data_IF_503511673716
#
_entry.id   IF_503511673716
#
_cell.length_a   1.000
_cell.length_b   1.000
_cell.length_c   1.000
_cell.angle_alpha   90.00
_cell.angle_beta   90.00
_cell.angle_gamma   90.00
#
_symmetry.space_group_name_H-M   'P 1'
#
loop_
_entity.id
_entity.type
_entity.pdbx_description
1 polymer ?
#
# COMPACT_ATOMS: atom_id res chain seq x y z
N UNK A 1 -3.32 -4.47 28.01
CA UNK A 1 -3.45 -4.88 26.49
C UNK A 1 -1.89 -4.88 25.99
N UNK A 2 -1.34 -6.45 26.03
CA UNK A 2 0.04 -6.68 25.77
C UNK A 2 0.64 -6.39 24.23
N UNK A 3 1.60 -5.60 24.26
CA UNK A 3 2.02 -5.22 22.97
C UNK A 3 2.60 -6.67 22.44
N UNK A 4 1.94 -7.14 21.80
CA UNK A 4 2.93 -8.48 21.02
C UNK A 4 3.73 -8.14 20.11
N UNK A 5 4.99 -8.13 20.56
CA UNK A 5 6.25 -7.52 19.30
C UNK A 5 5.89 -8.68 18.77
N UNK A 6 5.82 -7.69 17.26
CA UNK A 6 5.31 -8.10 15.64
C UNK A 6 6.64 -9.35 15.47
N UNK A 7 7.55 -8.49 15.87
CA UNK A 7 8.76 -9.60 15.34
C UNK A 7 9.70 -9.53 16.54
N UNK A 8 10.60 -10.56 16.88
CA UNK A 8 11.53 -10.78 17.64
C UNK A 8 12.81 -10.54 17.03
N UNK A 9 13.58 -9.62 16.74
CA UNK A 9 15.26 -9.64 16.73
C UNK A 9 15.94 -10.44 16.86
N UNK A 10 15.53 -11.29 18.08
CA UNK A 10 16.77 -12.71 17.97
C UNK A 10 16.26 -13.62 16.83
N UNK A 11 15.33 -13.52 15.88
CA UNK A 11 15.07 -14.46 14.73
C UNK A 11 15.61 -13.60 13.72
N UNK A 12 16.50 -13.39 13.46
CA UNK A 12 17.23 -12.18 12.44
C UNK A 12 16.72 -10.81 11.73
N UNK A 13 16.85 -10.92 10.67
CA UNK A 13 16.80 -9.83 9.93
C UNK A 13 14.98 -10.01 9.04
N UNK A 14 14.07 -8.93 9.54
CA UNK A 14 13.07 -9.07 8.87
C UNK A 14 13.10 -9.14 7.22
N UNK A 15 12.73 -9.98 6.60
CA UNK A 15 12.35 -10.44 5.63
C UNK A 15 11.37 -9.84 4.83
N UNK A 16 11.09 -8.37 3.86
CA UNK A 16 9.87 -7.83 3.22
C UNK A 16 9.56 -8.40 2.14
N UNK A 17 8.50 -8.34 1.33
CA UNK A 17 8.32 -8.40 0.11
C UNK A 17 7.35 -6.98 -0.29
N UNK A 18 8.14 -6.28 -1.07
CA UNK A 18 7.07 -5.15 -1.32
C UNK A 18 6.47 -5.70 -2.26
N UNK A 19 4.83 -5.18 -2.27
CA UNK A 19 3.48 -5.53 -3.06
C UNK A 19 3.29 -4.20 -3.52
N UNK A 20 2.82 -3.87 -4.65
CA UNK A 20 2.92 -3.00 -5.53
C UNK A 20 1.99 -2.83 -6.87
N UNK A 21 1.11 -1.87 -7.28
CA UNK A 21 0.42 -1.85 -8.54
C UNK A 21 0.66 -0.97 -9.78
N UNK A 22 1.18 -0.01 -9.08
CA UNK A 22 1.84 1.43 -10.13
C UNK A 22 2.82 1.67 -9.92
N UNK A 23 3.46 3.14 -9.61
CA UNK A 23 4.70 3.71 -9.77
C UNK A 23 5.73 3.15 -8.52
N UNK A 24 4.84 2.77 -7.14
CA UNK A 24 6.26 2.28 -6.68
C UNK A 24 6.41 3.17 -5.51
N UNK A 25 6.54 4.70 -5.72
CA UNK A 25 7.00 5.78 -4.66
C UNK A 25 7.10 5.25 -3.02
N UNK A 26 6.25 4.41 -2.24
CA UNK A 26 6.20 4.14 -1.10
C UNK A 26 7.31 3.31 -1.22
N UNK A 27 7.73 1.83 -2.19
CA UNK A 27 8.06 0.91 -1.96
C UNK A 27 9.79 1.19 -2.23
N UNK A 28 9.92 2.74 -2.89
CA UNK A 28 11.16 3.03 -3.45
C UNK A 28 11.36 3.58 -2.16
N UNK A 29 10.49 4.08 -1.49
CA UNK A 29 10.97 4.61 0.29
C UNK A 29 11.65 4.01 0.89
N UNK A 30 10.63 2.87 0.91
CA UNK A 30 10.86 1.60 2.22
C UNK A 30 12.52 1.17 1.90
N UNK A 31 12.74 1.07 0.57
CA UNK A 31 14.32 0.27 -0.11
C UNK A 31 15.50 1.14 0.28
N UNK A 32 14.90 2.90 -0.20
CA UNK A 32 15.63 4.04 0.26
C UNK A 32 16.47 4.20 2.12
N UNK A 33 14.90 4.13 2.54
CA UNK A 33 15.23 3.86 4.28
C UNK A 33 16.12 2.97 4.65
N UNK A 34 15.98 1.73 3.47
CA UNK A 34 16.87 0.38 4.85
C UNK A 34 18.06 0.60 4.35
N UNK A 35 18.73 0.89 2.84
CA UNK A 35 20.00 1.36 2.81
C UNK A 35 20.27 2.46 3.68
N UNK A 36 19.56 3.40 4.06
CA UNK A 36 20.29 4.52 4.63
C UNK A 36 20.41 3.93 5.95
N UNK A 37 19.46 2.76 6.77
CA UNK A 37 20.04 1.76 8.00
C UNK A 37 21.25 1.29 7.95
N UNK A 38 21.81 0.67 6.90
CA UNK A 38 22.52 -0.20 6.31
C UNK A 38 23.79 0.84 6.57
N UNK A 39 23.79 1.85 6.04
CA UNK A 39 24.81 3.05 6.02
C UNK A 39 25.41 3.55 7.02
N UNK A 40 24.36 3.99 7.63
CA UNK A 40 24.36 4.64 9.04
C UNK A 40 24.47 4.33 10.57
N UNK A 41 24.10 2.46 10.24
CA UNK A 41 24.65 1.80 11.32
C UNK A 41 25.04 0.37 11.27
N UNK A 42 25.66 0.39 10.18
CA UNK A 42 26.14 -0.98 9.38
C UNK A 42 24.99 -2.17 9.67
N UNK A 43 23.75 -2.48 10.12
CA UNK A 43 23.19 -2.96 9.49
C UNK A 43 21.39 -2.19 9.50
N UNK A 44 20.45 -2.76 9.03
CA UNK A 44 19.05 -2.28 9.08
C UNK A 44 18.17 -3.73 9.52
N UNK A 45 17.46 -3.42 10.14
CA UNK A 45 16.71 -4.56 11.12
C UNK A 45 15.55 -5.14 10.15
N UNK A 46 15.63 -4.68 9.08
CA UNK A 46 14.67 -5.39 7.77
C UNK A 46 15.46 -5.00 6.20
N UNK A 47 14.98 -6.14 5.56
CA UNK A 47 15.51 -6.24 3.88
C UNK A 47 14.63 -6.42 3.23
N UNK A 48 14.21 -5.66 2.30
CA UNK A 48 13.74 -6.04 1.21
C UNK A 48 14.16 -6.94 0.28
N UNK A 49 13.64 -7.94 0.17
CA UNK A 49 14.09 -9.31 -0.74
C UNK A 49 13.19 -9.63 -1.67
N UNK A 50 12.33 -9.56 -2.17
CA UNK A 50 11.60 -9.76 -3.17
C UNK A 50 10.51 -8.52 -3.33
N UNK A 51 9.77 -8.02 -4.89
CA UNK A 51 8.97 -7.27 -5.10
C UNK A 51 7.96 -8.13 -5.92
N UNK A 52 6.51 -7.67 -5.59
CA UNK A 52 5.55 -8.69 -6.94
C UNK A 52 4.68 -7.68 -6.90
N UNK A 53 4.67 -7.66 -8.20
CA UNK A 53 3.24 -6.65 -9.02
C UNK A 53 2.74 -7.53 -9.51
N UNK A 54 0.80 -7.23 -9.60
CA UNK A 54 -0.18 -7.58 -10.12
C UNK A 54 -0.09 -6.67 -11.20
N UNK A 55 0.45 -5.92 -11.66
CA UNK A 55 0.22 -5.37 -12.84
C UNK A 55 1.71 -4.71 -14.14
N UNK A 56 1.53 -5.18 -15.07
CA UNK A 56 2.59 -5.24 -16.15
C UNK A 56 2.72 -3.55 -16.36
N UNK A 57 1.76 -3.01 -16.18
CA UNK A 57 2.30 -1.57 -16.51
C UNK A 57 3.04 -0.83 -15.28
N UNK A 58 3.17 -1.81 -13.79
CA UNK A 58 4.19 -1.11 -13.04
C UNK A 58 5.44 -0.50 -13.41
N UNK A 59 5.75 0.30 -12.46
CA UNK A 59 7.35 0.34 -12.78
C UNK A 59 8.18 -0.78 -11.56
N UNK A 60 7.97 -1.85 -11.34
CA UNK A 60 8.29 -3.02 -10.39
C UNK A 60 9.56 -2.87 -10.91
N UNK A 61 9.61 -3.91 -12.11
CA UNK A 61 10.67 -4.16 -12.78
C UNK A 61 12.24 -3.03 -12.66
N UNK A 62 11.93 -1.86 -13.01
CA UNK A 62 12.86 -0.69 -12.92
C UNK A 62 13.20 -0.28 -11.51
N UNK A 63 12.36 -0.72 -10.33
CA UNK A 63 12.85 -0.76 -9.24
C UNK A 63 13.73 -1.56 -8.62
N UNK A 64 13.69 -2.80 -9.29
CA UNK A 64 14.09 -4.56 -9.43
C UNK A 64 15.35 -4.00 -9.77
N UNK A 65 15.61 -3.19 -10.96
CA UNK A 65 16.79 -3.64 -11.68
C UNK A 65 17.45 -2.50 -10.46
N UNK A 66 16.95 -0.96 -10.13
CA UNK A 66 17.66 -0.05 -10.02
C UNK A 66 18.14 -0.31 -8.43
N UNK A 67 17.75 -1.38 -7.55
CA UNK A 67 18.02 -1.66 -6.14
C UNK A 67 18.74 -3.25 -6.09
N UNK A 68 18.69 -3.79 -7.47
CA UNK A 68 19.26 -4.98 -7.24
C UNK A 68 18.18 -6.30 -6.87
N UNK A 69 16.53 -6.18 -6.53
CA UNK A 69 16.22 -6.83 -5.95
C UNK A 69 15.36 -7.92 -6.84
N UNK A 70 15.13 -9.44 -6.50
CA UNK A 70 14.33 -9.71 -7.55
C UNK A 70 12.73 -9.27 -7.65
N UNK A 71 12.36 -9.53 -9.32
CA UNK A 71 10.94 -9.27 -9.36
C UNK A 71 9.87 -10.19 -9.86
N UNK A 72 9.18 -10.42 -9.25
CA UNK A 72 7.82 -11.11 -9.62
C UNK A 72 6.54 -10.38 -10.12
N UNK A 73 6.53 -10.34 -11.69
CA UNK A 73 4.98 -9.55 -12.32
C UNK A 73 4.20 -10.84 -12.52
N UNK A 74 3.03 -10.56 -12.21
CA UNK A 74 1.72 -11.52 -12.31
C UNK A 74 0.65 -10.48 -13.03
N UNK A 75 -0.08 -10.55 -14.52
CA UNK A 75 -1.22 -9.77 -14.65
C UNK A 75 -2.60 -10.44 -14.01
N UNK A 76 -2.83 -9.83 -12.77
CA UNK A 76 -4.44 -9.72 -12.64
C UNK A 76 -5.08 -9.70 -13.57
N UNK A 77 -5.01 -8.68 -15.04
CA UNK A 77 -5.85 -8.77 -15.47
C UNK A 77 -6.20 -10.14 -16.55
N UNK A 78 -5.03 -10.27 -16.99
CA UNK A 78 -4.77 -11.43 -17.91
C UNK A 78 -5.64 -12.71 -17.03
N UNK A 79 -5.00 -13.33 -15.52
CA UNK A 79 -5.49 -13.55 -14.92
C UNK A 79 -7.49 -14.02 -14.66
N UNK A 80 -7.70 -12.87 -14.40
CA UNK A 80 -8.96 -13.22 -14.55
C UNK A 80 -9.87 -13.24 -16.11
N UNK A 81 -9.64 -12.75 -16.95
CA UNK A 81 -9.51 -12.84 -18.37
C UNK A 81 -9.54 -14.59 -18.74
N UNK A 82 -8.30 -14.68 -18.41
CA UNK A 82 -8.08 -16.67 -18.70
C UNK A 82 -9.17 -17.02 -17.81
N UNK A 83 -9.66 -17.01 -16.79
CA UNK A 83 -10.36 -17.69 -16.26
C UNK A 83 -11.83 -17.15 -16.26
N UNK A 84 -12.18 -16.38 -17.41
CA UNK A 84 -13.77 -15.45 -17.80
C UNK A 84 -14.90 -15.12 -17.12
N UNK A 85 -14.01 -14.62 -15.76
CA UNK A 85 -14.24 -14.53 -14.74
C UNK A 85 -14.34 -12.70 -14.39
N UNK A 86 -15.24 -11.69 -13.78
CA UNK A 86 -15.40 -10.02 -13.61
C UNK A 86 -14.71 -10.67 -12.33
N UNK A 87 -13.51 -9.22 -12.32
CA UNK A 87 -12.72 -8.94 -10.99
C UNK A 87 -13.38 -8.48 -9.81
N UNK A 88 -14.26 -8.79 -9.67
CA UNK A 88 -15.62 -8.59 -8.52
C UNK A 88 -15.65 -10.10 -8.20
N UNK A 89 -15.18 -11.25 -8.94
CA UNK A 89 -15.19 -12.60 -8.23
C UNK A 89 -14.17 -12.56 -7.10
N UNK A 90 -14.51 -12.92 -6.36
CA UNK A 90 -13.15 -13.05 -4.92
C UNK A 90 -13.28 -14.27 -4.42
N UNK A 91 -13.33 -15.56 -5.49
CA UNK A 91 -13.10 -16.63 -5.31
C UNK A 91 -12.16 -16.75 -6.32
N UNK A 92 -11.92 -16.40 -7.48
CA UNK A 92 -10.79 -16.51 -8.38
C UNK A 92 -9.46 -15.38 -7.66
N UNK A 93 -10.06 -14.36 -7.04
CA UNK A 93 -8.93 -13.45 -6.60
C UNK A 93 -8.22 -14.46 -5.62
N UNK A 94 -9.31 -15.11 -4.54
CA UNK A 94 -8.19 -16.56 -3.55
C UNK A 94 -7.59 -17.09 -4.31
N UNK A 95 -7.65 -17.93 -5.56
CA UNK A 95 -6.96 -18.77 -6.69
C UNK A 95 -5.41 -17.90 -6.98
N UNK A 96 -5.62 -16.27 -7.39
CA UNK A 96 -4.44 -15.22 -7.57
C UNK A 96 -3.50 -15.43 -6.53
N UNK A 97 -4.11 -14.91 -5.01
CA UNK A 97 -3.41 -14.50 -3.91
C UNK A 97 -2.73 -15.87 -3.53
N UNK A 98 -3.36 -17.26 -3.68
CA UNK A 98 -2.59 -18.75 -3.39
C UNK A 98 -1.70 -18.59 -4.59
N UNK A 99 -1.21 -18.21 -5.09
CA UNK A 99 -0.27 -18.47 -6.56
C UNK A 99 0.71 -17.06 -5.84
N UNK A 100 0.20 -15.95 -5.64
CA UNK A 100 1.25 -15.00 -5.22
C UNK A 100 2.21 -15.67 -3.49
N UNK A 101 1.00 -16.48 -3.33
CA UNK A 101 1.96 -16.59 -2.16
C UNK A 101 2.79 -17.81 -2.22
N UNK A 102 2.70 -18.64 -3.24
CA UNK A 102 3.54 -19.65 -4.44
C UNK A 102 4.91 -19.34 -4.26
N UNK A 103 4.51 -18.13 -5.54
CA UNK A 103 5.83 -17.30 -5.78
C UNK A 103 6.68 -16.53 -5.09
N UNK A 104 6.02 -16.19 -3.53
CA UNK A 104 6.82 -15.39 -2.68
C UNK A 104 7.71 -16.20 -1.65
N UNK A 105 6.91 -17.83 -1.84
CA UNK A 105 7.20 -19.00 -0.90
C UNK A 105 9.22 -18.80 -0.70
N UNK A 106 9.90 -19.26 -1.62
CA UNK A 106 11.35 -19.28 -1.80
C UNK A 106 12.06 -18.15 -1.02
N UNK A 107 11.62 -16.86 -1.08
CA UNK A 107 12.07 -15.45 -0.21
C UNK A 107 11.99 -15.72 0.91
N UNK A 108 11.36 -16.87 1.48
CA UNK A 108 11.29 -16.95 3.03
C UNK A 108 10.68 -15.70 3.69
N UNK A 109 9.83 -14.60 3.29
CA UNK A 109 9.18 -13.51 3.66
C UNK A 109 8.65 -13.65 5.22
N UNK A 110 9.14 -12.79 6.02
CA UNK A 110 8.20 -12.64 7.35
C UNK A 110 7.30 -11.43 6.83
N UNK A 111 6.87 -10.49 6.43
CA UNK A 111 6.11 -9.46 6.18
C UNK A 111 6.04 -9.29 4.98
N UNK A 112 4.72 -8.56 4.16
CA UNK A 112 4.35 -8.30 3.16
C UNK A 112 3.93 -6.51 3.11
N UNK A 113 4.91 -6.00 2.65
CA UNK A 113 4.45 -4.05 2.73
C UNK A 113 3.81 -3.73 1.27
N UNK A 114 2.25 -3.45 1.74
CA UNK A 114 1.59 -2.93 0.41
C UNK A 114 1.83 -1.55 -0.08
N UNK A 115 2.66 -1.27 -0.52
CA UNK A 115 3.24 -0.25 -0.85
C UNK A 115 2.46 0.34 -1.85
N UNK A 116 0.92 0.20 -2.48
CA UNK A 116 0.29 0.91 -3.53
C UNK A 116 -0.20 -0.03 -3.92
N UNK A 117 -0.44 -1.53 -3.23
CA UNK A 117 -1.08 -2.84 -4.23
C UNK A 117 -2.50 -2.21 -3.99
N UNK A 118 -3.30 -1.86 -5.41
CA UNK A 118 -4.46 -1.86 -5.20
C UNK A 118 -5.38 -2.75 -5.40
N UNK A 119 -5.38 -4.35 -5.20
CA UNK A 119 -6.15 -5.44 -5.49
C UNK A 119 -5.92 -5.40 -3.85
N UNK A 120 -7.49 -6.39 -3.75
CA UNK A 120 -7.93 -6.48 -2.56
C UNK A 120 -7.16 -7.86 -2.11
N UNK A 121 -6.73 -7.78 -0.41
CA UNK A 121 -6.19 -8.95 0.07
C UNK A 121 -7.19 -10.19 0.45
N UNK A 122 -6.83 -11.22 0.24
CA UNK A 122 -7.59 -12.51 0.27
C UNK A 122 -6.70 -13.35 1.46
N UNK A 123 -7.84 -14.47 1.93
CA UNK A 123 -7.46 -15.03 3.09
C UNK A 123 -6.12 -15.77 2.93
N UNK A 124 -5.62 -16.43 2.00
CA UNK A 124 -4.08 -16.80 1.81
C UNK A 124 -3.22 -16.01 1.95
N UNK A 125 -3.38 -14.64 1.31
CA UNK A 125 -2.42 -13.51 1.34
C UNK A 125 -2.60 -13.25 3.08
N UNK A 126 -3.16 -12.70 3.12
CA UNK A 126 -3.66 -12.28 4.75
C UNK A 126 -3.07 -13.52 5.66
N UNK A 127 -3.02 -14.50 5.74
CA UNK A 127 -2.90 -15.22 6.65
C UNK A 127 -1.10 -15.75 6.46
N UNK A 128 -0.82 -15.41 5.64
CA UNK A 128 0.91 -16.34 5.37
C UNK A 128 1.97 -15.02 5.43
N UNK A 129 1.41 -14.04 5.25
CA UNK A 129 2.51 -13.05 5.92
C UNK A 129 1.80 -12.02 6.69
N UNK A 130 2.22 -11.29 7.43
CA UNK A 130 2.88 -10.49 8.58
C UNK A 130 2.06 -9.11 7.34
N UNK A 131 0.68 -8.86 7.03
CA UNK A 131 0.52 -7.87 6.08
C UNK A 131 0.72 -6.76 6.82
N UNK A 132 1.54 -5.26 6.02
CA UNK A 132 1.28 -4.29 6.66
C UNK A 132 0.74 -3.03 5.75
N UNK A 133 -0.06 -2.22 5.51
CA UNK A 133 -0.41 -1.31 4.15
C UNK A 133 -0.40 0.07 4.91
N UNK A 134 0.16 0.90 3.73
CA UNK A 134 0.05 2.60 3.80
C UNK A 134 -1.34 2.86 2.83
N UNK A 135 -2.68 3.42 3.84
CA UNK A 135 -3.83 4.39 3.69
C UNK A 135 -2.91 5.61 3.01
N UNK A 136 -3.66 5.98 2.17
CA UNK A 136 -3.20 8.07 1.96
C UNK A 136 -4.42 8.53 2.90
N UNK A 137 -4.92 8.39 3.94
CA UNK A 137 -5.77 8.72 4.83
C UNK A 137 -5.31 8.57 5.99
N UNK A 138 -6.02 9.17 7.12
CA UNK A 138 -6.26 9.34 8.37
C UNK A 138 -7.80 8.43 9.02
N UNK A 139 -7.37 6.97 9.38
CA UNK A 139 -8.12 6.35 9.74
C UNK A 139 -8.54 6.19 10.93
N UNK A 140 -8.38 7.25 11.74
CA UNK A 140 -8.69 7.96 12.70
C UNK A 140 -9.86 8.28 12.91
N UNK A 141 -10.31 8.80 11.65
CA UNK A 141 -11.57 9.51 11.46
C UNK A 141 -12.72 8.88 11.10
N UNK A 142 -13.97 8.93 11.51
CA UNK A 142 -15.09 8.12 11.58
C UNK A 142 -16.38 8.68 11.19
N UNK A 143 -17.33 8.08 11.04
CA UNK A 143 -18.55 8.63 10.51
C UNK A 143 -19.54 7.01 11.30
N UNK A 144 -19.94 7.42 12.46
CA UNK A 144 -20.73 6.48 13.06
C UNK A 144 -19.63 5.65 13.74
N UNK A 145 -19.88 4.22 13.36
CA UNK A 145 -18.82 3.28 14.16
C UNK A 145 -17.91 2.76 12.95
N UNK A 146 -18.00 3.36 11.49
CA UNK A 146 -16.96 2.60 10.74
C UNK A 146 -16.01 4.14 10.39
N UNK A 147 -14.69 3.87 9.97
CA UNK A 147 -13.90 4.40 9.33
C UNK A 147 -14.55 5.10 8.25
N UNK A 148 -14.40 6.55 8.12
CA UNK A 148 -14.85 7.58 6.84
C UNK A 148 -14.01 7.15 5.65
N UNK A 149 -12.92 7.69 5.23
CA UNK A 149 -12.11 7.56 4.20
C UNK A 149 -11.37 6.09 4.70
N UNK A 150 -11.88 5.36 3.46
CA UNK A 150 -11.37 3.69 3.40
C UNK A 150 -11.22 3.43 1.93
N UNK A 151 -10.81 2.45 1.03
CA UNK A 151 -10.51 2.26 -0.13
C UNK A 151 -9.96 3.14 -1.01
N UNK A 152 -10.16 3.11 -2.09
CA UNK A 152 -9.59 3.66 -3.17
C UNK A 152 -9.66 5.30 -3.50
N UNK A 153 -10.78 5.81 -2.95
CA UNK A 153 -11.00 7.41 -3.37
C UNK A 153 -10.33 8.39 -1.90
N UNK A 154 -10.45 7.28 -0.85
CA UNK A 154 -9.97 7.97 0.40
C UNK A 154 -9.30 9.45 0.54
N UNK A 155 -8.41 9.54 -0.08
CA UNK A 155 -7.56 11.06 -0.26
C UNK A 155 -8.81 11.90 -1.30
N UNK A 156 -8.93 11.37 -2.20
CA UNK A 156 -9.86 12.54 -2.72
C UNK A 156 -11.01 12.97 -2.01
N UNK A 157 -11.83 11.74 -1.17
CA UNK A 157 -13.05 11.92 -0.90
C UNK A 157 -12.58 12.49 0.41
N UNK A 158 -11.49 12.90 1.18
CA UNK A 158 -11.28 13.51 2.27
C UNK A 158 -11.07 14.93 1.89
N UNK A 159 -10.64 15.39 0.73
CA UNK A 159 -10.19 16.70 0.06
C UNK A 159 -11.77 17.21 -0.17
N UNK A 160 -12.73 16.22 -1.07
CA UNK A 160 -13.81 16.60 -1.21
C UNK A 160 -14.95 17.03 0.17
N UNK A 161 -14.91 16.27 1.21
CA UNK A 161 -15.11 16.70 2.51
C UNK A 161 -14.67 17.97 3.21
N UNK A 162 -13.74 18.42 2.54
CA UNK A 162 -13.24 19.67 3.50
C UNK A 162 -12.19 19.59 4.01
N UNK A 163 -11.83 18.27 4.29
CA UNK A 163 -10.33 18.14 5.43
C UNK A 163 -9.14 18.85 5.12
N UNK A 164 -8.64 20.22 6.11
CA UNK A 164 -7.63 21.11 5.84
C UNK A 164 -6.20 20.51 6.10
N UNK A 165 -6.11 18.84 6.71
CA UNK A 165 -5.53 17.99 6.81
C UNK A 165 -5.07 17.17 6.39
N UNK A 166 -4.22 16.33 5.92
CA UNK A 166 -4.27 14.93 5.13
C UNK A 166 -3.03 13.94 5.80
N UNK A 167 -3.28 12.99 6.52
CA UNK A 167 -2.54 12.21 6.88
C UNK A 167 -2.26 10.80 6.15
N UNK A 168 -1.55 10.35 6.03
CA UNK A 168 -1.36 8.82 6.17
C UNK A 168 -1.27 7.87 7.12
N UNK A 169 -2.11 6.67 7.06
CA UNK A 169 -2.50 5.56 7.98
C UNK A 169 -1.50 4.65 7.67
N UNK A 170 -0.27 3.98 8.53
CA UNK A 170 0.02 3.09 8.52
C UNK A 170 -0.44 1.36 9.36
N UNK A 171 -1.31 0.73 9.13
CA UNK A 171 -1.95 -0.31 9.55
C UNK A 171 -1.91 -1.84 9.38
N UNK A 172 -2.43 -3.00 10.27
CA UNK A 172 -1.44 -4.45 9.77
C UNK A 172 -3.32 -4.41 8.64
N UNK A 173 -3.20 -5.71 7.94
CA UNK A 173 -3.87 -5.90 6.67
C UNK A 173 -4.64 -6.99 7.31
N UNK A 174 -5.96 -6.49 7.47
CA UNK A 174 -7.43 -7.55 7.58
C UNK A 174 -8.42 -8.06 6.56
N UNK A 175 -9.22 -9.09 6.86
CA UNK A 175 -9.92 -9.72 5.86
C UNK A 175 -10.77 -7.95 5.65
N UNK A 176 -11.44 -6.93 6.30
CA UNK A 176 -11.83 -5.92 6.26
C UNK A 176 -10.85 -5.04 5.77
N UNK A 177 -11.48 -3.91 4.52
CA UNK A 177 -10.44 -3.32 4.19
C UNK A 177 -10.63 -2.32 4.77
N UNK A 178 -9.15 -1.64 4.78
CA UNK A 178 -8.43 -0.57 5.77
C UNK A 178 -8.99 -0.73 7.05
N UNK A 179 -9.75 -1.52 7.50
CA UNK A 179 -9.99 -1.73 8.68
C UNK A 179 -9.04 -2.56 10.07
N UNK A 180 -7.87 -3.04 9.47
CA UNK A 180 -6.89 -3.43 10.16
C UNK A 180 -6.27 -2.55 11.09
N UNK A 181 -5.83 -3.22 12.82
CA UNK A 181 -5.03 -2.14 13.81
C UNK A 181 -3.85 -1.29 13.27
N UNK A 182 -4.38 0.21 13.42
CA UNK A 182 -3.09 1.06 13.08
C UNK A 182 -1.97 0.93 13.62
N UNK A 183 -1.67 0.93 13.09
CA UNK A 183 0.21 1.29 13.65
C UNK A 183 1.24 2.30 13.91
N UNK A 184 0.56 3.52 12.90
CA UNK A 184 1.42 4.82 12.80
C UNK A 184 0.67 5.70 11.94
N UNK A 185 0.69 6.89 12.42
CA UNK A 185 -0.17 8.18 11.86
C UNK A 185 0.75 8.86 11.53
N UNK A 186 0.91 9.36 10.08
CA UNK A 186 2.22 10.43 9.80
C UNK A 186 1.74 12.07 10.51
N UNK A 187 2.56 12.37 9.88
CA UNK A 187 2.56 14.21 10.14
C UNK A 187 1.43 14.56 9.18
N UNK A 188 1.03 15.67 9.97
CA UNK A 188 -0.23 16.40 8.99
C UNK A 188 0.34 17.39 7.20
N UNK A 189 0.00 17.11 6.15
CA UNK A 189 -0.36 17.73 5.16
C UNK A 189 -1.40 18.69 5.54
N UNK A 190 -0.76 19.81 4.96
CA UNK A 190 -1.65 21.30 4.60
C UNK A 190 -2.54 20.92 3.38
N UNK A 191 -3.52 21.03 3.29
CA UNK A 191 -4.75 20.94 2.13
C UNK A 191 -4.86 22.48 1.39
N UNK A 192 -3.95 22.76 0.49
CA UNK A 192 -4.00 23.93 -0.36
C UNK A 192 -5.10 24.33 -1.01
N UNK A 193 -5.97 24.42 -1.01
CA UNK A 193 -7.15 24.98 -2.20
C UNK A 193 -7.14 26.60 -2.60
N UNK A 194 -6.59 26.61 -3.56
CA UNK A 194 -6.48 28.31 -4.41
C UNK A 194 -8.03 28.68 -3.86
N UNK A 195 -7.71 29.74 -3.27
CA UNK A 195 -8.47 30.81 -2.65
C UNK A 195 -10.11 31.45 -3.95
N UNK A 196 -9.67 30.96 -4.90
CA UNK A 196 -10.80 31.60 -6.06
C UNK A 196 -11.76 29.99 -6.69
N UNK A 197 -10.74 29.08 -5.65
CA UNK A 197 -12.31 27.76 -5.93
C UNK A 197 -13.10 27.40 -5.85
N UNK A 198 -14.06 28.26 -5.15
CA UNK A 198 -15.56 28.55 -5.07
C UNK A 198 -15.79 28.74 -6.69
N UNK A 199 -15.21 29.82 -7.51
CA UNK A 199 -15.50 30.11 -8.79
C UNK A 199 -15.37 29.11 -9.99
N UNK A 200 -14.90 28.22 -9.68
CA UNK A 200 -14.76 27.21 -10.62
C UNK A 200 -16.38 26.28 -11.01
N UNK A 201 -16.04 25.51 -12.20
CA UNK A 201 -17.00 25.11 -12.86
C UNK A 201 -17.01 23.44 -12.11
N UNK A 202 -17.84 22.27 -11.92
CA UNK A 202 -17.82 21.59 -11.36
C UNK A 202 -16.88 20.29 -11.80
N UNK A 203 -16.60 20.52 -13.29
CA UNK A 203 -15.62 19.95 -13.94
C UNK A 203 -13.90 20.11 -13.20
N UNK A 204 -13.57 21.61 -13.19
CA UNK A 204 -12.63 22.41 -12.69
C UNK A 204 -11.97 21.93 -11.56
N UNK A 205 -13.51 22.00 -10.65
CA UNK A 205 -13.10 21.45 -9.23
C UNK A 205 -12.39 19.83 -9.15
N UNK A 206 -13.09 18.83 -10.06
CA UNK A 206 -12.82 17.41 -10.23
C UNK A 206 -11.07 17.36 -10.24
N UNK A 207 -10.91 18.37 -11.46
CA UNK A 207 -9.61 18.16 -11.94
C UNK A 207 -8.68 18.92 -11.11
N UNK A 208 -9.13 19.51 -10.24
CA UNK A 208 -8.29 20.11 -9.32
C UNK A 208 -7.92 19.39 -8.13
N UNK A 209 -9.13 18.98 -7.70
CA UNK A 209 -9.04 17.72 -6.42
C UNK A 209 -8.14 17.01 -6.57
N UNK A 210 -8.19 16.21 -7.95
CA UNK A 210 -7.56 15.06 -8.62
C UNK A 210 -6.05 15.24 -8.58
N UNK A 211 -5.82 16.45 -8.70
CA UNK A 211 -4.29 16.88 -9.04
C UNK A 211 -3.43 16.93 -7.73
N UNK A 212 -4.48 17.98 -6.40
CA UNK A 212 -4.27 17.90 -5.25
C UNK A 212 -3.42 16.82 -4.91
N UNK A 213 -4.78 15.71 -4.78
CA UNK A 213 -4.44 14.51 -4.37
C UNK A 213 -3.36 13.74 -4.66
N UNK A 214 -2.95 13.85 -6.12
CA UNK A 214 -1.80 13.04 -6.75
C UNK A 214 -0.16 13.41 -6.08
N UNK A 215 -0.55 14.87 -6.01
CA UNK A 215 0.27 15.77 -5.46
C UNK A 215 1.03 15.17 -4.21
N UNK A 216 -0.29 15.20 -3.02
CA UNK A 216 -0.16 14.69 -1.35
C UNK A 216 0.29 12.97 -1.73
N UNK A 217 -0.34 12.31 -2.78
CA UNK A 217 0.26 10.90 -2.65
C UNK A 217 1.67 10.86 -2.76
N UNK A 218 2.87 12.08 -3.57
CA UNK A 218 4.11 11.70 -4.07
C UNK A 218 4.47 12.29 -2.81
N UNK A 219 4.36 13.14 -1.79
CA UNK A 219 4.97 13.76 -0.66
C UNK A 219 5.55 12.95 0.53
#
# INVERSE_FOLDING_TARGET
>A
MELTKLYNLENGITRVAGLMSRKGTILTKIIEHERRLEAQNGRSPYKVVAIFSDNLKSNAVDIGIKFSIPVIVRDIDAFYKEKNRPKSDLIIRKEFDEETVRVLKPYKINMAAFAGYMSIATDPLINSFFGVNVHPADLRIMDGEKRKYTGFHALRDSIVAGEKELRATTHIIEPEVDNGKILMISSPLKVEIPSNFGNYDSGAKAILINRIAEEHQQR
#
